data_IF_102084048776
#
_entry.id   IF_102084048776
#
_cell.length_a   1.000
_cell.length_b   1.000
_cell.length_c   1.000
_cell.angle_alpha   90.00
_cell.angle_beta   90.00
_cell.angle_gamma   90.00
#
_symmetry.space_group_name_H-M   'P 1'
#
loop_
_entity.id
_entity.type
_entity.pdbx_description
1 polymer ?
#
# COMPACT_ATOMS: atom_id res chain seq x y z
N UNK A 1 59.11 34.73 24.58
CA UNK A 1 58.54 34.06 25.59
C UNK A 1 57.26 34.40 25.27
N UNK A 2 56.03 35.25 25.61
CA UNK A 2 55.20 35.54 25.52
C UNK A 2 53.74 34.96 24.40
N UNK A 3 55.06 35.29 23.26
CA UNK A 3 54.00 34.54 22.17
C UNK A 3 54.14 33.04 21.84
N UNK A 4 54.95 31.75 22.48
CA UNK A 4 54.62 30.47 21.85
C UNK A 4 53.94 30.22 23.00
N UNK A 5 53.75 30.46 24.40
CA UNK A 5 52.80 30.07 25.39
C UNK A 5 51.08 30.17 24.47
N UNK A 6 51.00 31.20 24.28
CA UNK A 6 49.54 31.16 23.59
C UNK A 6 49.05 30.31 22.19
N UNK A 7 50.32 30.19 21.56
CA UNK A 7 50.04 28.85 20.68
C UNK A 7 49.70 27.45 21.34
N UNK A 8 50.29 27.03 22.12
CA UNK A 8 50.41 25.58 22.77
C UNK A 8 48.83 25.44 24.22
N UNK A 9 48.64 27.01 24.35
CA UNK A 9 47.27 27.18 25.19
C UNK A 9 46.10 27.03 24.29
N UNK A 10 46.08 27.68 22.96
CA UNK A 10 45.17 27.55 21.96
C UNK A 10 44.80 26.23 21.33
N UNK A 11 46.16 25.18 21.10
CA UNK A 11 45.89 23.98 20.66
C UNK A 11 45.39 23.14 21.46
N UNK A 12 45.41 23.26 22.92
CA UNK A 12 44.39 22.13 23.79
C UNK A 12 43.52 22.68 23.89
N UNK A 13 42.36 23.97 23.62
CA UNK A 13 41.24 24.84 23.81
C UNK A 13 40.50 24.04 22.24
N UNK A 14 41.14 23.55 21.51
CA UNK A 14 40.42 23.25 20.00
C UNK A 14 40.56 22.33 19.73
N UNK A 15 41.55 20.88 20.71
CA UNK A 15 41.71 19.54 21.05
C UNK A 15 40.74 18.99 21.55
N UNK A 16 40.13 19.66 22.84
CA UNK A 16 39.15 19.33 24.05
C UNK A 16 38.02 19.15 23.84
N UNK A 17 37.27 19.98 22.63
CA UNK A 17 35.79 20.14 22.78
C UNK A 17 35.11 18.59 22.14
N UNK A 18 35.25 17.17 21.94
CA UNK A 18 34.44 16.57 21.13
C UNK A 18 35.13 15.41 22.47
N UNK A 19 34.91 14.93 23.16
CA UNK A 19 34.24 13.65 24.08
C UNK A 19 33.19 13.80 25.12
N UNK A 20 32.57 14.53 25.26
CA UNK A 20 31.57 14.38 25.84
C UNK A 20 30.08 14.66 25.40
N UNK A 21 29.51 13.45 24.37
CA UNK A 21 28.19 12.81 23.90
C UNK A 21 27.98 11.21 23.64
N UNK A 22 28.51 10.38 24.53
CA UNK A 22 28.50 9.28 24.49
C UNK A 22 27.98 8.15 25.42
N UNK A 23 26.95 8.77 26.60
CA UNK A 23 26.05 7.98 27.38
C UNK A 23 24.72 8.42 27.03
N UNK A 24 24.30 8.46 25.54
CA UNK A 24 22.78 7.81 25.75
C UNK A 24 22.30 6.54 25.79
N UNK A 25 21.91 6.11 26.80
CA UNK A 25 21.77 4.70 27.60
C UNK A 25 20.97 3.86 26.04
N UNK A 26 22.05 3.28 25.88
CA UNK A 26 20.71 1.83 24.95
C UNK A 26 20.48 1.46 25.83
N UNK A 27 19.19 1.21 25.91
CA UNK A 27 18.11 0.69 26.74
C UNK A 27 17.82 -0.62 25.99
N UNK A 28 18.38 -1.88 26.14
CA UNK A 28 17.70 -2.85 25.35
C UNK A 28 16.33 -3.26 24.82
N UNK A 29 16.47 -3.01 23.57
CA UNK A 29 15.13 -2.93 22.47
C UNK A 29 14.31 -4.36 23.19
N UNK A 30 14.78 -5.36 23.84
CA UNK A 30 14.45 -6.55 24.31
C UNK A 30 13.06 -6.02 25.43
N UNK A 31 13.80 -5.16 26.02
CA UNK A 31 12.63 -4.72 27.33
C UNK A 31 12.21 -4.11 27.11
N UNK A 32 12.35 -3.36 26.65
CA UNK A 32 11.19 -2.10 25.70
C UNK A 32 10.12 -2.79 25.11
N UNK A 33 10.40 -3.79 24.55
CA UNK A 33 9.24 -4.90 23.59
C UNK A 33 8.70 -5.93 24.83
N UNK A 34 9.56 -6.00 25.88
CA UNK A 34 8.88 -6.90 26.83
C UNK A 34 7.92 -5.91 27.85
N UNK A 35 8.07 -4.81 28.16
CA UNK A 35 7.28 -4.09 28.86
C UNK A 35 6.10 -3.54 27.54
N UNK A 36 5.98 -3.20 26.50
CA UNK A 36 4.98 -3.24 25.51
C UNK A 36 4.46 -4.29 25.45
N UNK A 37 4.43 -5.13 25.68
CA UNK A 37 4.22 -6.75 25.36
C UNK A 37 3.22 -6.69 26.89
N UNK A 38 3.60 -6.56 28.25
CA UNK A 38 3.23 -6.67 29.47
C UNK A 38 1.97 -5.80 29.56
N UNK A 39 2.26 -4.24 28.83
CA UNK A 39 1.02 -3.11 28.93
C UNK A 39 0.06 -3.93 27.89
N UNK A 40 0.29 -4.11 26.64
CA UNK A 40 -0.54 -4.37 25.96
C UNK A 40 -1.34 -5.62 26.28
N UNK A 41 -1.03 -6.69 26.87
CA UNK A 41 -1.45 -7.65 28.13
C UNK A 41 -2.31 -7.21 28.64
N UNK A 42 -1.87 -6.17 29.75
CA UNK A 42 -2.72 -5.12 30.70
C UNK A 42 -4.28 -5.13 30.24
N UNK A 43 -3.59 -4.01 28.74
CA UNK A 43 -5.07 -3.15 27.92
C UNK A 43 -5.60 -3.99 27.35
N UNK A 44 -5.49 -5.36 26.80
CA UNK A 44 -6.42 -6.57 26.64
C UNK A 44 -7.31 -7.24 27.67
N UNK A 45 -6.80 -7.03 28.75
CA UNK A 45 -7.79 -7.56 29.73
C UNK A 45 -8.23 -6.19 30.44
N UNK A 46 -8.00 -5.39 30.16
CA UNK A 46 -8.89 -4.21 30.99
C UNK A 46 -10.15 -3.56 29.84
N UNK A 47 -9.68 -3.59 28.35
CA UNK A 47 -10.50 -2.98 27.18
C UNK A 47 -11.28 -4.34 26.74
N UNK A 48 -10.79 -5.86 27.03
CA UNK A 48 -11.62 -6.80 27.16
C UNK A 48 -13.30 -6.97 27.34
N UNK A 49 -14.17 -6.43 26.22
CA UNK A 49 -15.57 -6.66 27.02
C UNK A 49 -15.92 -8.21 27.44
N UNK A 50 -15.89 -8.13 28.76
CA UNK A 50 -16.40 -9.16 29.52
C UNK A 50 -18.02 -8.67 29.31
N UNK A 51 -18.73 -10.10 28.83
CA UNK A 51 -19.92 -10.63 28.73
C UNK A 51 -20.65 -11.25 29.40
N UNK A 52 -21.01 -11.44 30.87
CA UNK A 52 -21.26 -12.36 32.28
C UNK A 52 -22.88 -12.22 32.00
N UNK A 53 -23.66 -12.80 33.07
CA UNK A 53 -25.06 -12.94 32.84
C UNK A 53 -25.28 -11.32 33.04
N UNK A 54 -24.86 -11.27 33.82
CA UNK A 54 -25.42 -9.75 34.09
C UNK A 54 -25.16 -8.64 33.17
N UNK A 55 -24.25 -8.88 32.21
CA UNK A 55 -24.00 -8.01 31.13
C UNK A 55 -24.23 -8.02 30.01
N UNK A 56 -25.25 -9.43 29.75
CA UNK A 56 -25.27 -9.58 28.68
C UNK A 56 -26.08 -8.25 27.79
N UNK A 57 -26.16 -7.68 26.52
CA UNK A 57 -26.73 -7.01 25.71
C UNK A 57 -28.01 -7.16 25.63
N UNK A 58 -28.92 -6.58 26.75
CA UNK A 58 -30.66 -7.02 26.24
C UNK A 58 -31.74 -6.31 24.75
N UNK A 59 -30.60 -5.65 24.65
CA UNK A 59 -31.65 -4.40 23.31
C UNK A 59 -31.05 -4.68 22.41
N UNK A 60 -30.03 -5.96 22.05
CA UNK A 60 -29.64 -5.19 20.38
C UNK A 60 -30.78 -5.94 19.55
N UNK A 61 -30.63 -5.55 18.33
CA UNK A 61 -31.74 -5.19 17.68
C UNK A 61 -30.92 -6.83 16.47
N UNK A 62 -31.55 -8.22 16.60
CA UNK A 62 -30.53 -9.17 16.03
C UNK A 62 -31.74 -9.24 14.14
N UNK A 63 -30.27 -9.24 13.74
CA UNK A 63 -29.84 -8.68 12.34
C UNK A 63 -30.01 -9.75 11.73
N UNK A 64 -32.04 -9.91 11.20
CA UNK A 64 -32.31 -10.88 10.09
C UNK A 64 -31.53 -11.12 8.94
N UNK A 65 -30.59 -12.06 8.39
CA UNK A 65 -30.30 -12.08 6.79
C UNK A 65 -31.03 -12.66 6.26
N UNK A 66 -31.84 -11.69 5.53
CA UNK A 66 -32.72 -12.63 4.71
C UNK A 66 -33.56 -11.56 4.34
N UNK A 67 -34.24 -11.45 2.92
CA UNK A 67 -35.20 -10.45 2.61
C UNK A 67 -36.46 -11.08 2.97
N UNK A 68 -36.99 -9.75 3.97
CA UNK A 68 -38.27 -9.96 4.53
C UNK A 68 -38.55 -8.97 3.43
N UNK A 69 -39.66 -9.11 2.36
CA UNK A 69 -40.28 -8.30 1.82
C UNK A 69 -41.34 -7.21 2.87
N UNK A 70 -40.87 -6.16 1.98
CA UNK A 70 -42.01 -5.37 2.54
C UNK A 70 -42.22 -3.84 0.91
N UNK A 71 -43.79 -4.37 0.85
CA UNK A 71 -43.86 -3.62 -0.03
C UNK A 71 -44.24 -1.76 -0.14
N UNK A 72 -44.38 -1.42 -1.16
CA UNK A 72 -44.17 0.07 -1.03
C UNK A 72 -44.98 0.57 -0.86
N UNK A 73 -45.44 2.07 0.30
CA UNK A 73 -46.22 3.23 0.42
C UNK A 73 -45.55 4.79 -0.82
N UNK A 74 -46.27 4.30 -1.56
CA UNK A 74 -45.69 5.87 -2.62
C UNK A 74 -46.32 7.06 -2.07
N UNK A 75 -45.74 8.22 -2.36
CA UNK A 75 -46.25 9.51 -2.91
C UNK A 75 -45.54 10.10 -3.47
N UNK A 76 -46.28 11.37 -4.60
CA UNK A 76 -45.76 11.90 -5.49
C UNK A 76 -45.44 13.07 -5.06
N UNK A 77 -44.61 15.01 -5.99
CA UNK A 77 -45.06 15.23 -6.23
C UNK A 77 -44.10 15.98 -7.32
N UNK A 78 -44.77 16.99 -8.41
CA UNK A 78 -43.87 17.52 -9.43
C UNK A 78 -44.18 18.99 -9.17
N UNK A 79 -42.68 20.28 -9.71
CA UNK A 79 -42.81 20.96 -9.91
C UNK A 79 -41.55 21.47 -10.23
N UNK A 80 -40.95 21.67 -11.97
CA UNK A 80 -41.38 22.43 -12.95
C UNK A 80 -40.46 24.03 -12.89
N UNK A 81 -39.70 23.68 -14.06
CA UNK A 81 -39.51 25.57 -14.65
C UNK A 81 -38.02 26.02 -14.20
N UNK A 82 -37.08 26.74 -14.81
CA UNK A 82 -36.92 26.37 -16.58
C UNK A 82 -35.88 27.73 -17.63
N UNK A 83 -35.74 27.31 -18.03
CA UNK A 83 -34.43 27.81 -19.16
C UNK A 83 -33.11 28.73 -18.80
N UNK A 84 -32.48 28.73 -20.36
CA UNK A 84 -31.30 29.53 -20.46
C UNK A 84 -30.39 30.29 -19.86
N UNK A 85 -29.26 30.64 -20.65
CA UNK A 85 -28.49 30.55 -21.86
C UNK A 85 -26.99 30.78 -21.80
N UNK A 86 -27.14 29.82 -23.32
CA UNK A 86 -25.75 30.06 -23.74
C UNK A 86 -25.03 31.63 -23.72
N UNK A 87 -23.60 31.57 -23.78
CA UNK A 87 -22.95 32.30 -24.43
C UNK A 87 -21.16 31.78 -25.30
N UNK A 88 -20.87 32.14 -25.77
CA UNK A 88 -19.36 31.07 -26.55
C UNK A 88 -18.00 31.81 -27.09
N UNK A 89 -17.04 31.54 -26.67
CA UNK A 89 -15.70 31.61 -27.49
C UNK A 89 -15.19 32.86 -27.38
N UNK A 90 -13.76 33.15 -27.75
CA UNK A 90 -12.78 31.98 -27.90
C UNK A 90 -11.55 32.65 -27.50
N UNK A 91 -10.24 31.87 -27.02
CA UNK A 91 -9.04 32.11 -27.76
C UNK A 91 -8.12 30.94 -27.74
N UNK A 92 -6.90 30.73 -28.67
CA UNK A 92 -6.18 29.58 -28.99
C UNK A 92 -4.97 30.76 -28.19
N UNK A 93 -3.98 30.15 -27.93
CA UNK A 93 -2.87 28.86 -28.20
C UNK A 93 -1.58 29.11 -26.83
N UNK A 94 -0.66 28.54 -27.33
CA UNK A 94 0.47 27.31 -28.21
C UNK A 94 1.44 26.28 -27.58
N UNK A 95 1.85 25.30 -28.81
CA UNK A 95 2.79 24.57 -28.65
C UNK A 95 4.09 25.61 -27.67
N UNK A 96 5.00 24.37 -27.75
CA UNK A 96 5.70 23.01 -28.27
C UNK A 96 6.01 22.05 -27.45
N UNK A 97 6.55 20.67 -28.50
CA UNK A 97 7.00 19.59 -28.49
C UNK A 97 8.18 18.31 -27.40
N UNK A 98 8.40 17.88 -26.95
CA UNK A 98 9.00 16.96 -27.70
C UNK A 98 9.02 15.44 -26.98
N UNK A 99 8.46 14.16 -27.99
CA UNK A 99 8.62 12.76 -28.44
C UNK A 99 8.67 11.65 -27.27
N UNK A 100 8.01 10.75 -27.40
CA UNK A 100 8.87 9.50 -27.76
C UNK A 100 7.38 8.59 -28.40
N UNK A 101 7.99 7.51 -29.25
CA UNK A 101 7.05 7.03 -30.31
C UNK A 101 6.82 5.94 -29.20
N UNK A 102 5.56 5.20 -28.90
CA UNK A 102 4.35 4.36 -28.68
C UNK A 102 3.07 4.22 -28.68
N UNK A 103 2.57 3.84 -28.94
CA UNK A 103 1.08 2.90 -28.50
C UNK A 103 0.14 4.51 -28.69
N UNK A 104 -0.12 5.37 -29.94
CA UNK A 104 -1.26 5.71 -30.23
C UNK A 104 -2.64 4.73 -30.02
N UNK A 105 -3.53 5.13 -28.96
CA UNK A 105 -4.50 4.97 -28.31
C UNK A 105 -5.00 7.04 -28.17
N UNK A 106 -6.67 6.91 -28.98
CA UNK A 106 -6.83 7.47 -29.93
C UNK A 106 -7.08 8.82 -28.17
N UNK A 107 -6.49 9.94 -28.40
CA UNK A 107 -6.90 10.83 -27.61
C UNK A 107 -8.20 11.76 -28.16
N UNK A 108 -8.84 11.09 -27.22
CA UNK A 108 -10.44 11.75 -27.87
C UNK A 108 -10.63 13.16 -27.71
N UNK A 109 -10.64 13.33 -29.58
CA UNK A 109 -10.63 15.00 -29.82
C UNK A 109 -12.49 15.33 -29.59
N UNK A 110 -12.83 16.60 -28.83
CA UNK A 110 -14.16 16.94 -28.85
C UNK A 110 -14.59 16.88 -30.43
N UNK A 111 -15.31 16.20 -30.74
CA UNK A 111 -16.28 15.67 -31.91
C UNK A 111 -16.47 14.18 -32.14
N UNK A 112 -15.43 13.01 -31.91
CA UNK A 112 -15.68 11.28 -31.94
C UNK A 112 -17.11 11.05 -31.77
N UNK A 113 -18.07 10.40 -32.42
CA UNK A 113 -18.94 9.66 -32.14
C UNK A 113 -18.60 8.91 -31.00
N UNK A 114 -19.94 8.59 -30.05
CA UNK A 114 -19.80 8.26 -28.84
C UNK A 114 -19.85 7.14 -28.80
N UNK A 115 -19.97 6.17 -29.81
CA UNK A 115 -19.84 4.81 -29.87
C UNK A 115 -18.09 3.99 -29.68
N UNK A 116 -16.93 4.92 -30.43
CA UNK A 116 -15.90 4.48 -30.53
C UNK A 116 -14.72 5.29 -29.29
N UNK A 117 -15.83 5.96 -28.94
CA UNK A 117 -14.89 6.47 -27.67
C UNK A 117 -16.03 5.76 -26.16
N UNK A 118 -16.53 5.44 -26.62
CA UNK A 118 -17.38 3.91 -25.53
C UNK A 118 -16.39 2.52 -25.48
N UNK A 119 -15.95 2.14 -26.81
CA UNK A 119 -14.70 1.25 -26.92
C UNK A 119 -13.40 1.25 -26.70
N UNK A 120 -13.24 2.74 -26.43
CA UNK A 120 -11.49 2.99 -26.04
C UNK A 120 -12.08 3.15 -24.44
N UNK A 121 -13.01 3.43 -23.78
CA UNK A 121 -13.11 3.20 -22.45
C UNK A 121 -13.39 1.64 -22.08
N UNK A 122 -13.81 0.82 -22.86
CA UNK A 122 -13.97 -0.69 -22.43
C UNK A 122 -13.07 -1.34 -22.69
N UNK A 123 -11.62 -0.57 -23.65
CA UNK A 123 -10.55 -1.64 -24.02
C UNK A 123 -9.49 -0.58 -23.06
N UNK A 124 -9.72 0.63 -22.26
CA UNK A 124 -9.08 1.12 -21.12
C UNK A 124 -9.63 0.28 -19.90
N UNK A 125 -11.11 -0.18 -19.79
CA UNK A 125 -11.19 -1.08 -18.53
C UNK A 125 -10.72 -2.29 -18.87
N UNK A 126 -10.87 -3.23 -19.59
CA UNK A 126 -10.33 -4.35 -19.72
C UNK A 126 -8.29 -4.51 -19.67
N UNK A 127 -7.34 -3.53 -19.89
CA UNK A 127 -6.39 -3.52 -19.80
C UNK A 127 -5.84 -3.31 -17.98
N UNK A 128 -6.62 -2.31 -17.76
CA UNK A 128 -6.28 -2.13 -16.03
C UNK A 128 -6.88 -2.99 -15.36
N UNK A 129 -8.37 -4.23 -15.73
CA UNK A 129 -8.58 -5.11 -15.08
C UNK A 129 -7.34 -6.39 -15.19
N UNK A 130 -6.93 -6.41 -16.66
CA UNK A 130 -5.98 -7.38 -16.56
C UNK A 130 -4.55 -7.36 -15.57
N UNK A 131 -4.29 -6.21 -15.54
CA UNK A 131 -3.15 -5.43 -14.80
C UNK A 131 -3.10 -5.89 -13.34
N UNK A 132 -4.66 -5.77 -12.86
CA UNK A 132 -5.05 -5.62 -11.62
C UNK A 132 -4.75 -7.13 -10.84
N UNK A 133 -5.40 -7.84 -11.98
CA UNK A 133 -5.30 -10.05 -11.91
C UNK A 133 -3.70 -9.85 -11.75
N UNK A 134 -2.66 -9.47 -12.81
CA UNK A 134 -1.70 -10.08 -12.71
C UNK A 134 -0.90 -9.55 -11.58
N UNK A 135 -1.41 -8.22 -10.79
CA UNK A 135 -0.84 -8.05 -8.99
C UNK A 135 -1.41 -8.67 -8.35
N UNK A 136 -2.90 -9.29 -8.10
CA UNK A 136 -3.31 -10.18 -7.48
C UNK A 136 -2.69 -11.52 -7.53
N UNK A 137 -2.14 -11.81 -8.67
CA UNK A 137 -1.39 -13.38 -9.28
C UNK A 137 -0.21 -13.30 -8.48
N UNK A 138 0.93 -11.97 -8.46
CA UNK A 138 2.09 -11.74 -7.79
C UNK A 138 2.18 -11.68 -6.26
N UNK A 139 0.90 -11.22 -6.18
CA UNK A 139 0.79 -11.08 -4.10
C UNK A 139 0.64 -12.43 -3.65
N UNK A 140 -0.73 -13.31 -4.41
CA UNK A 140 -0.74 -14.94 -3.87
C UNK A 140 0.41 -15.79 -4.12
N UNK A 141 1.80 -15.48 -5.29
CA UNK A 141 2.55 -16.40 -5.41
C UNK A 141 3.93 -15.71 -4.52
N UNK A 142 3.71 -14.50 -4.29
CA UNK A 142 4.43 -14.13 -3.15
C UNK A 142 4.02 -14.68 -1.72
N UNK A 143 2.76 -14.59 -1.22
CA UNK A 143 2.27 -15.25 -0.20
C UNK A 143 2.64 -16.78 0.04
N UNK A 144 2.25 -17.30 -1.15
CA UNK A 144 2.34 -19.01 -1.24
C UNK A 144 3.84 -19.24 -0.52
N UNK A 145 5.07 -18.46 -1.16
CA UNK A 145 6.51 -18.99 -0.79
C UNK A 145 6.68 -18.32 0.58
N UNK A 146 5.99 -17.17 0.80
CA UNK A 146 5.96 -16.87 2.39
C UNK A 146 6.03 -17.94 3.13
N UNK A 147 5.05 -18.72 2.84
CA UNK A 147 4.07 -20.06 3.74
C UNK A 147 4.81 -20.95 3.29
N UNK A 148 5.32 -21.35 2.26
CA UNK A 148 6.13 -22.38 2.24
C UNK A 148 7.75 -22.49 2.89
N UNK A 149 8.85 -21.04 3.00
CA UNK A 149 9.68 -20.88 3.01
C UNK A 149 9.55 -21.08 4.98
N UNK A 150 8.43 -20.55 5.56
CA UNK A 150 8.18 -20.78 7.05
C UNK A 150 7.99 -22.62 7.76
N UNK A 151 6.92 -22.89 6.72
CA UNK A 151 6.76 -24.53 6.74
C UNK A 151 8.30 -24.61 6.20
N UNK A 152 9.23 -25.23 5.24
CA UNK A 152 10.48 -25.99 5.51
C UNK A 152 11.26 -24.98 6.73
N UNK A 153 11.27 -23.86 7.33
CA UNK A 153 12.11 -23.61 8.52
C UNK A 153 11.70 -24.44 9.87
N UNK A 154 10.32 -24.50 9.71
CA UNK A 154 9.74 -25.27 10.75
C UNK A 154 9.98 -26.56 10.98
N UNK A 155 10.15 -27.34 9.63
CA UNK A 155 10.50 -28.51 9.46
C UNK A 155 12.02 -28.45 9.76
N UNK A 156 12.63 -27.95 9.27
CA UNK A 156 13.83 -27.88 9.89
C UNK A 156 14.58 -27.78 11.34
N UNK A 157 14.18 -27.29 11.77
CA UNK A 157 14.20 -26.67 12.91
C UNK A 157 13.68 -27.29 14.28
N UNK A 158 11.86 -28.49 13.93
CA UNK A 158 11.60 -28.94 14.38
C UNK A 158 12.52 -30.41 15.06
N UNK A 159 13.62 -31.31 13.73
CA UNK A 159 14.67 -32.14 14.58
C UNK A 159 16.08 -31.64 14.69
N UNK A 160 16.36 -32.04 15.80
CA UNK A 160 17.88 -31.80 15.62
C UNK A 160 18.88 -32.71 14.69
N UNK A 161 18.70 -33.61 14.39
CA UNK A 161 19.30 -34.75 13.66
C UNK A 161 19.58 -34.43 12.40
N UNK A 162 17.98 -33.89 11.79
CA UNK A 162 17.67 -33.02 10.60
C UNK A 162 19.12 -31.71 10.79
N UNK A 163 18.90 -30.94 11.38
CA UNK A 163 20.03 -30.07 11.54
C UNK A 163 21.47 -29.79 11.70
N UNK A 164 21.85 -30.86 12.30
CA UNK A 164 23.30 -30.89 12.32
C UNK A 164 23.62 -32.15 11.01
N UNK A 165 22.77 -32.44 10.29
CA UNK A 165 23.12 -33.34 8.93
C UNK A 165 22.95 -32.06 7.74
N UNK A 166 21.72 -31.45 7.44
CA UNK A 166 21.50 -30.55 6.72
C UNK A 166 21.70 -29.05 6.65
N UNK A 167 22.71 -28.80 7.68
CA UNK A 167 22.85 -27.24 7.67
C UNK A 167 23.67 -26.36 6.65
N UNK A 168 24.24 -26.81 6.19
CA UNK A 168 25.02 -26.21 4.71
C UNK A 168 24.66 -26.45 3.46
N UNK A 169 23.36 -26.95 3.68
CA UNK A 169 21.87 -26.85 2.49
C UNK A 169 21.40 -25.98 2.44
N UNK A 170 20.60 -25.96 4.28
CA UNK A 170 19.42 -25.13 4.73
C UNK A 170 20.48 -23.65 4.31
N UNK A 171 21.58 -23.35 4.37
CA UNK A 171 21.91 -21.68 4.63
C UNK A 171 21.67 -21.41 3.19
N UNK A 172 22.28 -22.33 1.98
CA UNK A 172 21.90 -21.84 1.14
C UNK A 172 20.55 -21.96 0.50
N UNK A 173 19.25 -22.95 1.02
CA UNK A 173 18.20 -22.67 0.27
C UNK A 173 17.18 -21.36 1.29
N UNK A 174 18.08 -21.21 2.57
CA UNK A 174 17.23 -19.38 2.78
C UNK A 174 17.79 -18.62 2.43
N UNK A 175 19.14 -18.76 2.02
CA UNK A 175 19.62 -17.42 1.27
C UNK A 175 18.78 -17.54 -0.14
N UNK A 176 18.36 -18.26 -0.67
CA UNK A 176 17.81 -18.64 -2.30
C UNK A 176 15.93 -17.95 -2.29
N UNK A 177 15.48 -18.40 -0.97
CA UNK A 177 14.37 -18.25 -0.79
C UNK A 177 14.14 -16.70 -0.72
N UNK A 178 15.32 -16.10 0.53
CA UNK A 178 15.22 -14.80 0.80
C UNK A 178 15.40 -13.78 -0.43
N UNK A 179 16.13 -14.58 -0.86
CA UNK A 179 16.48 -13.95 -2.44
C UNK A 179 14.95 -13.77 -3.50
N UNK A 180 14.32 -15.29 -3.44
CA UNK A 180 13.19 -14.58 -4.34
C UNK A 180 12.12 -14.34 -3.89
N UNK A 181 12.07 -14.33 -2.80
CA UNK A 181 11.16 -13.10 -2.46
C UNK A 181 11.14 -11.83 -2.15
N UNK A 182 12.70 -11.34 -1.62
CA UNK A 182 12.56 -9.60 -2.26
C UNK A 182 12.40 -9.31 -3.45
N UNK A 183 12.76 -10.29 -4.90
CA UNK A 183 12.42 -10.10 -5.87
C UNK A 183 11.01 -10.21 -6.49
N UNK A 184 10.51 -11.28 -5.69
CA UNK A 184 9.03 -11.31 -6.07
C UNK A 184 8.35 -9.87 -5.57
N UNK A 185 8.73 -9.63 -4.16
CA UNK A 185 8.34 -8.35 -3.26
C UNK A 185 8.36 -6.84 -4.25
N UNK A 186 9.71 -6.99 -5.19
CA UNK A 186 10.01 -6.02 -6.37
C UNK A 186 9.18 -5.82 -7.64
N UNK A 187 8.54 -7.27 -7.76
CA UNK A 187 7.58 -7.67 -8.87
C UNK A 187 6.55 -6.83 -8.59
N UNK A 188 6.01 -7.31 -7.36
CA UNK A 188 4.52 -6.53 -6.85
C UNK A 188 4.70 -5.96 -6.94
N UNK A 189 5.66 -5.03 -6.04
CA UNK A 189 5.56 -3.22 -6.31
C UNK A 189 5.52 -2.57 -7.83
N UNK A 190 6.28 -2.68 -8.69
CA UNK A 190 6.26 -2.58 -10.19
C UNK A 190 5.08 -2.61 -10.91
N UNK A 191 4.63 -4.01 -10.58
CA UNK A 191 3.30 -3.93 -11.07
C UNK A 191 2.47 -3.43 -10.98
N UNK A 192 2.53 -3.04 -9.42
CA UNK A 192 1.61 -2.27 -8.44
C UNK A 192 1.44 -0.28 -9.12
N UNK A 193 2.97 -0.05 -9.31
CA UNK A 193 3.64 1.12 -10.17
C UNK A 193 2.56 1.36 -11.59
N UNK A 194 2.97 0.12 -12.18
CA UNK A 194 2.69 0.40 -13.51
C UNK A 194 1.03 0.56 -13.42
N UNK A 195 0.02 -0.26 -12.44
CA UNK A 195 -1.36 -0.42 -12.53
C UNK A 195 -1.57 1.05 -12.62
N UNK A 196 -1.52 2.01 -11.79
CA UNK A 196 -1.05 3.75 -10.74
C UNK A 196 -1.41 4.05 -12.18
N UNK A 197 -0.15 4.01 -12.98
CA UNK A 197 0.65 4.54 -14.35
C UNK A 197 -0.49 4.47 -15.44
N UNK A 198 -0.73 3.29 -15.67
CA UNK A 198 -1.77 2.92 -16.21
C UNK A 198 -3.31 3.69 -15.90
N UNK A 199 -3.76 3.62 -14.88
CA UNK A 199 -5.24 4.41 -14.12
C UNK A 199 -4.90 6.10 -14.44
N UNK A 200 -3.59 6.64 -14.68
CA UNK A 200 -3.35 7.92 -14.63
C UNK A 200 -3.41 7.95 -16.66
N UNK A 201 -3.20 7.35 -17.04
CA UNK A 201 -3.35 7.34 -17.96
C UNK A 201 -4.42 7.36 -18.82
N UNK A 202 -5.05 6.68 -18.19
CA UNK A 202 -6.65 6.30 -18.33
C UNK A 202 -7.30 7.58 -18.55
N UNK A 203 -6.98 7.94 -16.98
CA UNK A 203 -7.70 9.58 -16.39
C UNK A 203 -7.49 10.40 -17.92
N UNK A 204 -5.72 10.43 -18.22
CA UNK A 204 -5.35 11.68 -19.27
C UNK A 204 -6.44 11.68 -20.78
N UNK A 205 -6.51 10.42 -20.80
CA UNK A 205 -7.04 9.65 -22.49
C UNK A 205 -8.44 9.93 -21.98
N UNK A 206 -9.22 10.56 -20.99
CA UNK A 206 -10.31 11.04 -20.67
C UNK A 206 -11.67 10.11 -20.53
N UNK A 207 -10.89 9.14 -19.96
CA UNK A 207 -11.51 7.61 -19.15
C UNK A 207 -12.30 8.66 -17.90
N UNK A 208 -13.50 8.26 -17.63
CA UNK A 208 -14.28 8.66 -16.20
C UNK A 208 -13.51 7.94 -14.93
N UNK A 209 -13.22 8.37 -14.09
CA UNK A 209 -13.05 7.36 -13.12
C UNK A 209 -13.99 6.13 -12.69
N UNK A 210 -15.23 6.86 -12.78
CA UNK A 210 -16.39 5.66 -12.30
C UNK A 210 -16.13 3.93 -13.54
N UNK A 211 -15.49 4.13 -14.36
CA UNK A 211 -15.25 2.97 -15.15
C UNK A 211 -13.74 2.39 -14.71
N UNK A 212 -13.14 2.98 -14.21
CA UNK A 212 -11.57 2.39 -13.63
C UNK A 212 -11.42 1.62 -12.95
N UNK A 213 -11.86 0.37 -12.74
CA UNK A 213 -11.64 -0.93 -11.57
C UNK A 213 -10.86 -0.22 -10.06
#
# INVERSE_FOLDING_TARGET
MKRIAYVWLAATILGGSLTVLARAQSEPLGDYARAVRKEKKQEKLESGKRFDNDNLPKTDKLSVVGNATQEPASLSSDADAQAAQDNAQPQKAQTDEKGNDSAKMAESKPGEPAKDRQKMYDDWKKKISTQQEQVQLLEREMDVMQREYRLRAAAFYADAGNRLRNAGSWDKEDAQYKQQLAEKQKSVNTAKEELQDMKERARKAGVPSSMIP
#
